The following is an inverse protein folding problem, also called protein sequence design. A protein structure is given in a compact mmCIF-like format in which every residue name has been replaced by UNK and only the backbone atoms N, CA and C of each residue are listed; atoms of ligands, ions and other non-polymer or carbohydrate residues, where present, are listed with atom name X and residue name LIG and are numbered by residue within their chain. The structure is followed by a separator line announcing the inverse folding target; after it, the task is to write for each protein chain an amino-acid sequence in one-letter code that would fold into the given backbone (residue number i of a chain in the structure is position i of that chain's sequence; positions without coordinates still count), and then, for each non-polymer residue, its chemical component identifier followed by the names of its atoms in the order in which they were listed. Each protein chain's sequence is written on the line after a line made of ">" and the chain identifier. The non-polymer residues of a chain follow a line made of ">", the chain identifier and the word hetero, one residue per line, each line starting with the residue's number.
data_IF_684074924355
#
_entry.id   IF_684074924355
#
_cell.length_a   1.000
_cell.length_b   1.000
_cell.length_c   1.000
_cell.angle_alpha   90.00
_cell.angle_beta   90.00
_cell.angle_gamma   90.00
#
_symmetry.space_group_name_H-M   'P 1'
#
loop_
_entity.id
_entity.type
_entity.pdbx_description
1 polymer ?
#
# COMPACT_ATOMS: atom_id res chain seq x y z
N UNK A 1 0.01 -17.34 -1.03
CA UNK A 1 0.47 -16.42 -0.83
C UNK A 1 0.33 -15.13 -0.46
N UNK A 2 1.31 -14.64 0.86
CA UNK A 2 0.94 -13.17 1.33
C UNK A 2 1.14 -12.23 0.47
N UNK A 3 0.34 -11.37 0.25
CA UNK A 3 0.42 -10.05 -0.36
C UNK A 3 -0.14 -9.20 0.03
N UNK A 4 0.53 -7.85 0.32
CA UNK A 4 0.48 -6.53 1.05
C UNK A 4 0.75 -5.47 0.27
N UNK A 5 -0.40 -4.61 0.22
CA UNK A 5 -0.32 -3.49 -0.24
C UNK A 5 -0.60 -2.32 0.40
N UNK A 6 0.52 -1.48 0.30
CA UNK A 6 0.94 -0.16 1.16
C UNK A 6 0.60 0.87 1.06
N UNK A 7 -0.37 1.93 1.15
CA UNK A 7 -0.33 3.19 0.88
C UNK A 7 -0.01 4.24 1.60
N UNK A 8 0.19 5.51 1.24
CA UNK A 8 0.30 6.51 1.54
C UNK A 8 -1.06 7.36 0.72
N UNK A 9 -2.02 8.31 1.62
CA UNK A 9 -2.50 9.17 0.48
C UNK A 9 -2.79 10.75 1.39
N UNK A 10 -2.57 11.78 0.99
CA UNK A 10 -3.18 12.62 1.31
C UNK A 10 -4.83 13.41 0.81
N UNK A 11 -4.54 12.85 -0.32
CA UNK A 11 -6.31 13.28 -0.91
C UNK A 11 -7.22 12.04 -1.01
N UNK A 12 -6.80 11.15 -0.97
CA UNK A 12 -7.74 9.75 -1.23
C UNK A 12 -7.01 9.08 -2.94
N UNK A 13 -6.49 9.82 -3.46
CA UNK A 13 -6.58 9.33 -4.69
C UNK A 13 -5.39 7.43 -4.70
N UNK A 14 -4.45 7.70 -4.42
CA UNK A 14 -3.62 6.71 -3.89
C UNK A 14 -3.93 6.03 -3.02
N UNK A 15 -5.09 5.77 -2.27
CA UNK A 15 -5.75 5.21 -1.59
C UNK A 15 -6.98 4.23 -2.63
N UNK A 16 -7.73 4.97 -3.50
CA UNK A 16 -8.37 4.34 -4.40
C UNK A 16 -7.66 3.38 -5.44
N UNK A 17 -6.45 3.83 -5.65
CA UNK A 17 -5.44 3.25 -6.70
C UNK A 17 -5.37 1.86 -5.14
N UNK A 18 -4.80 1.74 -4.53
CA UNK A 18 -4.39 0.74 -3.67
C UNK A 18 -5.50 -0.42 -3.50
N UNK A 19 -6.44 0.19 -3.22
CA UNK A 19 -7.89 -0.38 -2.97
C UNK A 19 -8.26 -1.34 -4.13
N UNK A 20 -8.18 -0.73 -5.57
CA UNK A 20 -8.46 -1.59 -7.14
C UNK A 20 -7.51 -2.44 -6.93
N UNK A 21 -6.26 -2.27 -6.66
CA UNK A 21 -5.22 -3.47 -6.43
C UNK A 21 -5.50 -4.18 -5.70
N UNK A 22 -5.77 -4.07 -4.38
CA UNK A 22 -5.81 -5.28 -3.46
C UNK A 22 -7.25 -6.30 -3.88
N UNK A 23 -8.42 -5.32 -4.42
CA UNK A 23 -9.39 -6.31 -4.71
C UNK A 23 -9.37 -7.09 -6.30
N UNK A 24 -8.40 -6.97 -7.04
CA UNK A 24 -7.93 -7.61 -7.79
C UNK A 24 -7.20 -9.10 -7.40
N UNK A 25 -6.54 -8.75 -6.12
CA UNK A 25 -5.70 -10.09 -6.35
C UNK A 25 -6.11 -10.37 -5.05
N UNK A 26 -6.79 -11.73 -4.73
CA UNK A 26 -7.18 -12.52 -3.87
C UNK A 26 -6.16 -12.47 -2.57
N UNK A 27 -7.07 -12.17 -1.72
CA UNK A 27 -6.15 -12.16 -0.14
C UNK A 27 -5.21 -11.27 0.64
N UNK A 28 -4.92 -10.10 -0.80
CA UNK A 28 -4.08 -9.20 -0.59
C UNK A 28 -4.96 -8.30 0.77
N UNK A 29 -3.27 -7.51 1.49
CA UNK A 29 -4.22 -6.87 2.60
C UNK A 29 -3.79 -5.63 1.96
N UNK A 30 -4.80 -4.65 2.19
CA UNK A 30 -4.56 -3.03 1.91
C UNK A 30 -4.21 -2.68 2.97
N UNK A 31 -3.16 -1.42 3.61
CA UNK A 31 -3.37 -0.63 4.44
C UNK A 31 -2.86 0.37 4.60
N UNK A 32 -2.75 1.25 5.54
CA UNK A 32 -2.19 2.70 5.19
C UNK A 32 -1.16 2.75 5.54
N UNK A 33 -0.17 3.29 5.32
CA UNK A 33 1.59 3.68 5.79
C UNK A 33 1.86 3.63 7.36
N UNK A 34 1.00 4.37 7.90
CA UNK A 34 1.01 4.42 9.26
C UNK A 34 0.57 3.36 10.37
N UNK A 35 -0.59 2.33 9.43
CA UNK A 35 -0.67 1.29 10.30
C UNK A 35 -0.06 -0.39 9.47
N UNK A 36 0.96 -0.05 8.57
CA UNK A 36 2.04 -1.18 8.63
C UNK A 36 2.42 -1.18 9.86
N UNK A 37 3.19 -2.58 9.49
CA UNK A 37 4.11 -3.00 10.58
C UNK A 37 5.09 -4.06 10.05
N UNK A 38 6.28 -3.30 9.63
CA UNK A 38 7.68 -3.64 9.01
C UNK A 38 8.03 -4.86 9.55
N UNK A 39 7.59 -5.55 10.41
CA UNK A 39 7.86 -6.97 11.50
C UNK A 39 7.32 -7.77 10.52
N UNK A 40 5.89 -7.88 9.60
CA UNK A 40 5.19 -8.68 8.95
C UNK A 40 5.94 -8.84 8.06
N UNK A 41 6.71 -7.79 7.46
CA UNK A 41 7.30 -7.71 5.91
C UNK A 41 7.99 -9.35 5.98
N UNK A 42 8.95 -10.07 6.77
CA UNK A 42 9.62 -11.17 6.31
C UNK A 42 8.63 -12.42 6.16
N UNK A 43 7.24 -12.44 6.81
CA UNK A 43 6.28 -13.33 5.40
C UNK A 43 5.71 -12.85 4.93
N UNK A 44 6.01 -11.23 4.26
CA UNK A 44 5.36 -11.13 2.77
C UNK A 44 5.93 -11.60 1.61
N UNK A 45 5.37 -12.50 0.32
CA UNK A 45 5.50 -12.93 -0.61
C UNK A 45 5.58 -11.59 -1.89
N UNK A 46 4.79 -10.80 -1.83
CA UNK A 46 4.72 -9.43 -2.59
C UNK A 46 4.19 -8.44 -1.81
N UNK A 47 5.04 -7.29 -1.55
CA UNK A 47 4.89 -6.14 -1.02
C UNK A 47 4.26 -5.18 -2.90
N UNK A 48 3.43 -4.51 -2.62
CA UNK A 48 3.26 -3.17 -3.44
C UNK A 48 3.23 -2.19 -2.50
N UNK A 49 3.90 -0.96 -2.92
CA UNK A 49 3.59 -0.01 -2.43
C UNK A 49 3.18 1.57 -3.05
N UNK A 50 2.52 2.01 -2.86
CA UNK A 50 1.68 3.58 -3.27
C UNK A 50 2.03 4.69 -2.53
N UNK A 51 2.36 5.71 -2.98
CA UNK A 51 2.09 7.36 -2.51
C UNK A 51 2.34 8.28 -3.63
N UNK A 52 1.47 9.27 -2.86
CA UNK A 52 1.26 10.80 -3.75
C UNK A 52 2.70 10.71 -4.07
N UNK A 53 3.26 11.96 -5.47
CA UNK A 53 4.52 12.42 -5.11
C UNK A 53 4.00 13.83 -5.03
N UNK A 54 4.54 14.25 -3.44
CA UNK A 54 4.74 15.71 -3.21
C UNK A 54 5.46 16.53 -4.48
N UNK A 55 5.15 17.84 -4.16
CA UNK A 55 6.03 18.20 -5.49
C UNK A 55 7.33 18.99 -4.93
N UNK A 56 7.98 18.47 -4.25
CA UNK A 56 9.09 18.66 -3.42
C UNK A 56 9.53 19.87 -3.82
N UNK A 57 9.80 21.04 -3.05
CA UNK A 57 10.53 22.02 -3.28
C UNK A 57 11.96 21.78 -3.01
N UNK A 58 13.17 22.34 -3.72
CA UNK A 58 14.27 22.13 -4.04
C UNK A 58 15.21 22.56 -2.56
#
# INVERSE_FOLDING_TARGET
>A
MKVLVVYDSQYGNTEKIARAIGDAIPGARVLHASEADPSELESVNLLIVGSPTHGGRP
#
